data_IF_409261002180
#
_entry.id   IF_409261002180
#
_cell.length_a   1.000
_cell.length_b   1.000
_cell.length_c   1.000
_cell.angle_alpha   90.00
_cell.angle_beta   90.00
_cell.angle_gamma   90.00
#
_symmetry.space_group_name_H-M   'P 1'
#
loop_
_entity.id
_entity.type
_entity.pdbx_description
1 polymer ?
#
# COMPACT_ATOMS: atom_id res chain seq x y z
N UNK A 1 -4.90 26.58 15.43
CA UNK A 1 -5.93 25.15 14.95
C UNK A 1 -5.66 25.03 13.43
N UNK A 2 -5.60 24.23 12.85
CA UNK A 2 -5.36 23.96 11.53
C UNK A 2 -6.83 23.51 10.77
N UNK A 3 -7.24 24.16 9.72
CA UNK A 3 -8.65 24.17 9.79
C UNK A 3 -8.54 24.27 8.01
N UNK A 4 -9.39 22.86 7.46
CA UNK A 4 -9.50 22.55 5.91
C UNK A 4 -11.13 22.89 5.63
N UNK A 5 -11.06 23.55 4.56
CA UNK A 5 -12.41 23.97 3.78
C UNK A 5 -12.40 23.27 2.42
N UNK A 6 -13.15 21.98 2.33
CA UNK A 6 -13.49 21.50 0.98
C UNK A 6 -14.82 22.01 0.50
N UNK A 7 -14.79 21.85 -1.07
CA UNK A 7 -16.33 21.25 -2.01
C UNK A 7 -16.33 20.00 -2.32
N UNK A 8 -17.69 19.44 -1.60
CA UNK A 8 -17.78 18.17 -2.55
C UNK A 8 -18.77 18.52 -3.36
N UNK A 9 -18.31 18.09 -4.02
CA UNK A 9 -19.52 17.25 -5.35
C UNK A 9 -20.32 16.47 -4.91
N UNK A 10 -21.74 16.31 -4.61
CA UNK A 10 -22.90 15.42 -4.44
C UNK A 10 -22.70 14.53 -5.64
N UNK A 11 -22.13 13.42 -5.18
CA UNK A 11 -22.54 12.39 -6.45
C UNK A 11 -23.91 11.77 -6.45
N UNK A 12 -24.99 12.22 -6.15
CA UNK A 12 -26.45 12.32 -6.70
C UNK A 12 -26.67 13.47 -6.37
N UNK A 13 -27.25 14.00 -7.44
CA UNK A 13 -28.45 14.96 -7.35
C UNK A 13 -29.83 14.76 -6.79
N UNK A 14 -30.33 15.21 -6.20
CA UNK A 14 -31.51 15.11 -5.87
C UNK A 14 -32.68 15.86 -6.59
N UNK A 15 -34.12 15.35 -7.39
CA UNK A 15 -34.67 15.92 -8.57
C UNK A 15 -34.53 17.23 -8.31
N UNK A 16 -34.94 17.84 -7.20
CA UNK A 16 -35.01 18.91 -6.76
C UNK A 16 -33.54 19.95 -6.82
N UNK A 17 -32.74 19.36 -7.04
CA UNK A 17 -31.03 20.23 -7.56
C UNK A 17 -31.18 19.89 -8.65
N UNK A 18 -31.80 19.23 -9.80
CA UNK A 18 -31.68 19.31 -11.42
C UNK A 18 -33.06 20.29 -11.77
N UNK A 19 -33.69 20.48 -10.91
CA UNK A 19 -34.54 21.20 -11.88
C UNK A 19 -34.75 23.13 -10.65
N UNK A 20 -34.14 23.06 -9.96
CA UNK A 20 -34.22 24.28 -9.57
C UNK A 20 -32.56 24.90 -9.83
N UNK A 21 -32.84 26.29 -10.27
CA UNK A 21 -31.91 26.91 -10.96
C UNK A 21 -30.59 27.70 -10.00
N UNK A 22 -31.19 27.67 -9.10
CA UNK A 22 -30.19 28.03 -7.04
C UNK A 22 -29.88 26.71 -6.76
N UNK A 23 -30.29 26.01 -6.51
CA UNK A 23 -29.55 25.04 -6.09
C UNK A 23 -28.23 24.69 -6.18
N UNK A 24 -27.82 24.36 -4.55
CA UNK A 24 -26.56 24.06 -4.03
C UNK A 24 -26.44 22.81 -4.18
N UNK A 25 -25.60 22.55 -5.33
CA UNK A 25 -24.52 21.07 -5.58
C UNK A 25 -23.54 20.88 -5.32
N UNK A 26 -23.09 21.06 -4.34
CA UNK A 26 -21.72 21.18 -3.40
C UNK A 26 -21.75 21.86 -1.99
N UNK A 27 -21.52 20.45 -1.18
CA UNK A 27 -21.21 20.26 0.63
C UNK A 27 -20.03 21.29 0.93
N UNK A 28 -20.06 22.58 1.51
CA UNK A 28 -18.77 22.90 2.15
C UNK A 28 -18.50 21.88 3.42
N UNK A 29 -16.90 20.82 3.55
CA UNK A 29 -16.61 20.24 4.48
C UNK A 29 -15.78 21.42 4.94
N UNK A 30 -15.29 21.34 6.62
CA UNK A 30 -14.84 22.37 7.10
C UNK A 30 -14.23 20.90 8.37
N UNK A 31 -12.35 20.80 7.69
CA UNK A 31 -11.97 19.77 8.65
C UNK A 31 -10.95 20.36 9.78
N UNK A 32 -11.12 20.52 11.03
CA UNK A 32 -10.13 21.04 11.80
C UNK A 32 -9.56 20.57 12.90
N UNK A 33 -8.21 21.00 13.31
CA UNK A 33 -7.61 19.86 14.50
C UNK A 33 -6.46 20.99 15.23
N UNK A 34 -6.45 20.32 16.39
CA UNK A 34 -5.75 20.94 17.01
C UNK A 34 -3.74 20.50 16.47
N UNK A 35 -3.02 20.87 16.25
CA UNK A 35 -1.14 20.44 16.07
C UNK A 35 -0.91 20.66 17.56
N UNK A 36 0.01 19.26 18.14
CA UNK A 36 0.56 18.77 19.01
C UNK A 36 1.33 19.83 19.24
N UNK A 37 1.99 21.03 20.25
CA UNK A 37 2.65 21.75 21.00
C UNK A 37 3.81 21.61 20.53
N UNK A 38 4.04 20.52 20.57
CA UNK A 38 5.74 20.21 20.25
C UNK A 38 5.70 20.21 18.79
N UNK A 39 4.74 20.18 18.11
CA UNK A 39 5.12 20.29 16.65
C UNK A 39 4.99 21.71 16.43
N UNK A 40 4.25 22.32 17.00
CA UNK A 40 4.19 23.85 16.99
C UNK A 40 5.21 24.65 17.30
N UNK A 41 6.19 24.12 18.18
CA UNK A 41 7.27 24.59 18.52
C UNK A 41 8.51 24.19 17.23
N UNK A 42 8.26 23.12 16.84
CA UNK A 42 9.17 22.80 16.02
C UNK A 42 9.26 23.82 14.64
N UNK A 43 7.86 23.46 14.17
CA UNK A 43 7.48 24.55 13.32
C UNK A 43 8.18 26.01 12.95
N UNK A 44 7.63 26.72 14.34
CA UNK A 44 7.96 27.86 15.14
C UNK A 44 9.59 28.18 14.82
N UNK A 45 10.23 27.41 15.34
CA UNK A 45 11.76 27.30 15.77
C UNK A 45 12.56 27.45 14.44
N UNK A 46 11.85 26.50 13.34
CA UNK A 46 12.37 26.32 12.25
C UNK A 46 11.56 27.15 10.92
N UNK A 47 10.75 28.29 11.36
CA UNK A 47 9.81 28.65 10.37
C UNK A 47 10.76 29.36 9.07
N UNK A 48 10.04 28.58 7.73
CA UNK A 48 10.90 28.36 6.65
C UNK A 48 12.00 27.96 6.26
N UNK A 49 12.11 26.49 7.09
CA UNK A 49 12.87 25.59 6.70
C UNK A 49 12.32 24.16 5.98
N UNK A 50 12.74 23.70 5.36
CA UNK A 50 12.31 22.21 3.82
C UNK A 50 11.06 21.50 5.60
N UNK A 51 12.32 21.09 6.69
CA UNK A 51 12.15 20.41 7.58
C UNK A 51 10.60 20.83 8.41
N UNK A 52 10.38 21.99 8.26
CA UNK A 52 9.15 22.06 9.01
C UNK A 52 8.05 22.15 7.70
N UNK A 53 8.12 21.82 6.09
CA UNK A 53 7.27 20.99 5.62
C UNK A 53 6.79 19.79 6.00
N UNK A 54 8.28 19.10 6.10
CA UNK A 54 8.06 17.25 6.37
C UNK A 54 7.46 17.33 7.77
N UNK A 55 7.43 17.99 8.41
CA UNK A 55 7.08 18.04 9.98
C UNK A 55 5.79 18.02 10.04
N UNK A 56 5.32 19.12 8.95
CA UNK A 56 3.29 19.65 8.97
C UNK A 56 3.05 18.23 8.00
N UNK A 57 3.64 17.93 7.40
CA UNK A 57 2.81 16.53 6.43
C UNK A 57 2.90 15.47 7.14
N UNK A 58 3.96 15.34 8.20
CA UNK A 58 3.84 14.12 8.72
C UNK A 58 2.71 13.88 9.90
N UNK A 59 2.42 15.52 10.74
CA UNK A 59 1.62 15.83 11.59
C UNK A 59 -0.01 15.52 11.00
N UNK A 60 0.16 16.08 9.66
CA UNK A 60 -1.42 16.07 9.13
C UNK A 60 -1.47 14.97 8.59
N UNK A 61 -1.05 14.13 8.26
CA UNK A 61 -1.07 12.54 7.81
C UNK A 61 -1.10 11.32 9.16
N UNK A 62 -0.89 12.37 10.00
CA UNK A 62 -1.26 10.86 11.40
C UNK A 62 -2.86 11.36 12.02
N UNK A 63 -3.09 12.87 11.65
CA UNK A 63 -4.71 13.22 12.16
C UNK A 63 -5.60 12.39 10.82
N UNK A 64 -4.92 12.19 9.68
CA UNK A 64 -5.95 11.80 8.78
C UNK A 64 -6.47 10.33 9.07
N UNK A 65 -7.94 10.02 8.64
CA UNK A 65 -8.73 8.72 8.25
C UNK A 65 -7.63 7.79 7.65
N UNK A 66 -7.17 6.45 8.24
CA UNK A 66 -6.34 5.38 7.17
C UNK A 66 -6.82 4.69 6.17
N UNK A 67 -8.80 4.37 6.82
CA UNK A 67 -9.56 4.11 6.02
C UNK A 67 -10.80 4.25 5.90
N UNK A 68 -11.59 4.53 5.14
CA UNK A 68 -13.10 5.22 4.72
C UNK A 68 -13.67 4.13 3.75
N UNK A 69 -14.63 3.86 4.32
CA UNK A 69 -15.43 2.97 3.17
C UNK A 69 -17.36 3.79 3.61
N UNK A 70 -17.15 5.28 2.88
CA UNK A 70 -18.33 5.79 3.27
C UNK A 70 -19.75 5.59 2.93
N UNK A 71 -19.60 4.62 1.94
CA UNK A 71 -21.16 4.25 1.28
C UNK A 71 -21.65 2.45 2.04
N UNK A 72 -20.65 2.07 3.01
CA UNK A 72 -20.86 0.84 3.69
C UNK A 72 -20.83 -0.66 1.91
N UNK A 73 -20.29 -0.13 0.91
CA UNK A 73 -20.18 -1.07 -0.13
C UNK A 73 -19.00 -1.94 0.20
N UNK A 74 -18.35 -1.89 0.85
CA UNK A 74 -17.00 -3.09 0.94
C UNK A 74 -16.15 -2.83 -0.01
N UNK A 75 -15.86 -1.37 -0.04
CA UNK A 75 -14.84 -0.57 -0.95
C UNK A 75 -14.13 0.17 -0.01
N UNK A 76 -12.79 0.40 -0.43
CA UNK A 76 -11.89 1.41 0.70
C UNK A 76 -11.85 2.65 -0.47
N UNK A 77 -12.86 3.65 0.04
CA UNK A 77 -12.67 4.86 -0.67
C UNK A 77 -11.21 5.75 -0.70
N UNK A 78 -11.07 6.35 -1.37
CA UNK A 78 -10.00 7.53 -1.70
C UNK A 78 -10.10 8.31 -0.61
N UNK A 79 -9.30 8.72 0.19
CA UNK A 79 -9.45 9.57 0.63
C UNK A 79 -8.38 10.97 0.27
N UNK A 80 -8.95 12.45 -0.64
CA UNK A 80 -8.38 12.87 -1.32
C UNK A 80 -7.46 13.62 -0.62
N UNK A 81 -7.37 14.10 0.98
CA UNK A 81 -6.64 14.41 1.29
C UNK A 81 -4.97 14.03 1.68
N UNK A 82 -5.18 12.41 1.52
CA UNK A 82 -3.90 12.01 1.25
C UNK A 82 -3.47 12.29 -0.04
N UNK A 83 -3.48 12.71 -0.80
CA UNK A 83 -3.56 12.77 -2.43
C UNK A 83 -2.02 13.94 -1.98
N UNK A 84 -1.25 14.18 -3.41
CA UNK A 84 -0.51 14.82 -3.43
C UNK A 84 -0.83 16.54 -3.46
N UNK A 85 -1.50 16.51 -4.26
CA UNK A 85 -2.01 18.47 -4.69
C UNK A 85 -2.14 18.60 -3.09
N UNK A 86 -3.77 17.76 -2.69
CA UNK A 86 -4.39 18.84 -1.12
C UNK A 86 -3.44 18.61 -0.17
N UNK A 87 -2.22 17.86 -0.03
CA UNK A 87 -1.20 17.92 0.74
C UNK A 87 -0.40 19.10 0.87
N UNK A 88 -0.28 19.58 -0.80
CA UNK A 88 0.87 20.54 -0.89
C UNK A 88 0.19 21.81 -0.76
N UNK A 89 -1.25 21.39 -1.26
CA UNK A 89 -2.04 22.98 -0.63
C UNK A 89 -2.79 23.17 0.80
N UNK A 90 -2.62 22.11 1.56
CA UNK A 90 -2.69 21.76 2.63
C UNK A 90 -1.29 22.66 3.86
N UNK A 91 0.06 22.15 3.08
CA UNK A 91 1.07 23.02 3.60
C UNK A 91 1.57 24.47 3.24
N UNK A 92 1.32 24.60 2.14
CA UNK A 92 0.91 26.41 1.28
C UNK A 92 0.01 27.04 2.33
N UNK A 93 -1.30 26.63 2.79
CA UNK A 93 -2.28 27.02 2.87
C UNK A 93 -1.86 27.16 4.89
N UNK A 94 -0.98 26.47 5.18
CA UNK A 94 -1.07 26.38 6.81
C UNK A 94 0.40 27.50 6.86
N UNK A 95 1.18 27.78 5.96
CA UNK A 95 2.33 28.22 6.09
C UNK A 95 1.87 30.09 5.90
N UNK A 96 1.14 30.68 4.64
CA UNK A 96 0.33 31.79 4.31
C UNK A 96 -0.46 32.04 6.02
N UNK A 97 -1.46 31.23 6.57
CA UNK A 97 -2.00 31.36 7.43
C UNK A 97 -1.28 31.66 8.76
N UNK A 98 -0.23 31.66 8.68
CA UNK A 98 0.97 31.61 9.97
C UNK A 98 1.66 32.94 9.95
N UNK A 99 1.78 33.05 8.93
CA UNK A 99 2.45 34.44 8.20
C UNK A 99 3.98 33.81 8.29
N UNK A 100 4.28 32.57 7.47
CA UNK A 100 5.47 31.67 7.54
C UNK A 100 5.62 31.45 6.05
N UNK A 101 7.12 31.74 5.28
CA UNK A 101 7.51 31.64 4.20
C UNK A 101 7.02 30.22 3.43
N UNK A 102 6.76 30.17 2.40
CA UNK A 102 6.45 28.80 2.05
C UNK A 102 8.01 28.16 1.59
N UNK A 103 8.26 27.05 1.81
CA UNK A 103 9.98 26.77 1.86
C UNK A 103 10.32 25.91 0.13
N UNK A 104 8.98 25.32 -0.23
CA UNK A 104 9.21 24.29 -0.89
C UNK A 104 8.31 24.79 -2.24
N UNK A 105 8.78 24.56 -3.23
CA UNK A 105 7.83 24.50 -4.73
C UNK A 105 7.44 23.48 -4.62
N UNK A 106 6.11 23.53 -6.29
CA UNK A 106 5.55 22.44 -5.72
C UNK A 106 6.13 20.70 -6.18
N UNK A 107 6.99 21.07 -7.18
CA UNK A 107 8.17 19.79 -7.84
C UNK A 107 8.56 19.21 -6.63
N UNK A 108 9.54 20.12 -6.14
CA UNK A 108 10.17 19.54 -4.77
C UNK A 108 9.23 18.81 -3.72
N UNK A 109 8.44 19.23 -3.80
CA UNK A 109 7.41 18.98 -3.07
C UNK A 109 7.03 17.66 -2.99
N UNK A 110 6.32 17.53 -4.32
CA UNK A 110 5.97 16.23 -5.06
C UNK A 110 6.94 15.14 -4.83
N UNK A 111 8.43 15.76 -5.05
CA UNK A 111 9.25 14.42 -5.25
C UNK A 111 9.74 13.98 -3.69
N UNK A 112 9.67 14.94 -2.70
CA UNK A 112 9.74 14.89 -1.73
C UNK A 112 9.32 14.05 -0.63
N UNK A 113 7.76 14.18 -0.95
CA UNK A 113 6.28 13.05 -0.97
C UNK A 113 6.95 11.41 -1.33
N UNK A 114 7.20 11.20 -2.44
CA UNK A 114 7.24 9.77 -3.21
C UNK A 114 8.73 9.38 -2.41
N UNK A 115 9.63 10.66 -1.80
CA UNK A 115 11.16 10.12 -1.12
C UNK A 115 11.02 9.81 0.66
N UNK A 116 9.83 9.94 0.89
CA UNK A 116 9.75 10.45 2.43
C UNK A 116 8.09 9.59 3.28
N UNK A 117 7.19 8.95 2.21
CA UNK A 117 5.96 8.70 2.62
C UNK A 117 6.12 7.47 1.47
N UNK A 118 5.33 6.60 2.00
CA UNK A 118 4.44 4.98 1.23
C UNK A 118 3.23 5.20 1.05
N UNK A 119 3.41 5.37 -0.82
CA UNK A 119 2.10 5.57 -1.64
C UNK A 119 1.33 4.24 -1.86
N UNK A 120 0.06 4.46 -1.54
CA UNK A 120 -1.08 3.26 -2.14
C UNK A 120 -2.27 3.96 -2.47
N UNK A 121 -2.61 3.40 -3.31
CA UNK A 121 -3.52 4.00 -4.49
C UNK A 121 -3.72 5.57 -4.91
N UNK A 122 -2.30 6.12 -5.04
CA UNK A 122 -2.45 7.73 -5.42
C UNK A 122 -2.34 8.36 -3.75
N UNK A 123 -2.87 7.61 -2.92
CA UNK A 123 -2.73 8.39 -1.26
C UNK A 123 -0.93 8.55 -0.59
N UNK A 124 -0.78 9.02 0.07
CA UNK A 124 0.41 8.70 1.03
C UNK A 124 0.32 8.47 2.56
N UNK A 125 0.88 7.64 2.93
CA UNK A 125 0.91 7.21 4.24
C UNK A 125 2.19 7.32 5.09
N UNK A 126 2.17 7.05 6.65
CA UNK A 126 2.85 7.46 7.35
C UNK A 126 3.21 5.40 7.09
N UNK A 127 4.38 4.94 7.73
CA UNK A 127 4.90 3.58 7.58
C UNK A 127 3.89 2.78 8.28
N UNK A 128 3.52 3.16 9.62
CA UNK A 128 2.75 2.52 10.55
C UNK A 128 1.47 2.39 10.22
N UNK A 129 1.10 3.44 9.14
CA UNK A 129 -0.84 3.46 8.93
C UNK A 129 -0.90 2.60 7.70
N UNK A 130 0.31 2.18 6.85
CA UNK A 130 0.58 1.50 6.24
C UNK A 130 0.04 0.03 5.87
N UNK A 131 0.34 -0.63 7.22
CA UNK A 131 0.17 -1.77 7.97
C UNK A 131 -1.82 -1.70 8.14
N UNK A 132 -2.56 -0.83 8.21
CA UNK A 132 -3.89 -0.66 8.62
C UNK A 132 -4.31 -0.92 7.63
N UNK A 133 -3.66 0.24 6.36
CA UNK A 133 -4.37 0.17 4.85
C UNK A 133 -4.16 -1.18 4.09
N UNK A 134 -3.26 -1.60 4.15
CA UNK A 134 -2.90 -2.83 3.23
C UNK A 134 -3.83 -4.31 3.92
N UNK A 135 -4.06 -3.98 5.13
CA UNK A 135 -4.98 -4.72 5.72
C UNK A 135 -6.27 -4.93 5.69
N UNK A 136 -6.92 -3.35 5.79
CA UNK A 136 -8.77 -3.22 5.26
C UNK A 136 -8.26 -3.80 4.04
N UNK A 137 -7.54 -3.32 2.95
CA UNK A 137 -7.78 -3.57 1.51
C UNK A 137 -7.85 -4.80 1.22
N UNK A 138 -6.97 -6.21 2.09
CA UNK A 138 -7.01 -7.23 1.52
C UNK A 138 -8.54 -8.07 2.16
N UNK A 139 -9.10 -7.16 3.28
CA UNK A 139 -10.56 -7.35 3.68
C UNK A 139 -11.62 -7.10 2.74
N UNK A 140 -11.35 -6.09 2.64
CA UNK A 140 -12.75 -5.00 1.61
C UNK A 140 -12.82 -4.59 0.49
N UNK A 141 -11.42 -4.98 -0.04
CA UNK A 141 -11.39 -5.11 -1.89
C UNK A 141 -11.39 -5.74 -2.24
N UNK A 142 -12.61 -6.74 -2.47
CA UNK A 142 -12.61 -8.05 -3.57
C UNK A 142 -13.50 -7.43 -4.73
N UNK A 143 -12.74 -7.36 -5.70
CA UNK A 143 -13.88 -7.15 -7.00
C UNK A 143 -14.07 -7.90 -7.38
N UNK A 144 -15.90 -8.18 -7.75
CA UNK A 144 -16.52 -8.94 -8.27
C UNK A 144 -15.77 -10.02 -9.78
N UNK A 145 -15.87 -11.48 -9.93
CA UNK A 145 -15.13 -12.16 -10.80
C UNK A 145 -16.21 -12.21 -11.38
N UNK A 146 -15.81 -11.60 -12.99
CA UNK A 146 -16.41 -12.04 -13.95
C UNK A 146 -15.81 -13.34 -14.70
N UNK A 147 -16.93 -14.26 -14.39
CA UNK A 147 -16.81 -15.48 -15.77
C UNK A 147 -16.83 -15.24 -16.88
N UNK A 148 -16.04 -15.67 -17.76
CA UNK A 148 -16.22 -15.90 -19.30
C UNK A 148 -16.22 -17.16 -19.79
N UNK A 149 -16.72 -17.74 -20.94
CA UNK A 149 -16.94 -18.56 -21.26
C UNK A 149 -15.49 -19.57 -21.68
N UNK A 150 -14.66 -18.62 -22.21
CA UNK A 150 -13.69 -19.02 -22.93
C UNK A 150 -11.95 -18.27 -22.27
N UNK A 151 -10.93 -18.82 -21.87
CA UNK A 151 -9.74 -18.51 -21.63
C UNK A 151 -9.05 -17.76 -22.14
N UNK A 152 -9.17 -16.58 -22.62
CA UNK A 152 -8.76 -15.50 -23.37
C UNK A 152 -7.55 -14.63 -23.07
N UNK A 153 -7.44 -14.20 -21.66
CA UNK A 153 -6.71 -13.59 -21.28
C UNK A 153 -6.65 -13.67 -19.80
N UNK A 154 -5.53 -12.68 -19.09
CA UNK A 154 -5.31 -13.08 -17.80
C UNK A 154 -6.26 -12.77 -17.14
N UNK A 155 -7.45 -12.06 -17.04
CA UNK A 155 -8.39 -11.78 -15.99
C UNK A 155 -9.08 -13.24 -16.31
N UNK A 156 -9.46 -13.81 -17.23
CA UNK A 156 -10.46 -15.08 -17.67
C UNK A 156 -10.36 -15.88 -17.36
N UNK A 157 -8.53 -16.23 -17.10
CA UNK A 157 -7.68 -17.30 -16.66
C UNK A 157 -7.99 -17.28 -15.10
N UNK A 158 -7.67 -16.21 -14.66
CA UNK A 158 -7.89 -16.10 -12.81
C UNK A 158 -9.36 -16.56 -12.49
N UNK A 159 -10.41 -16.03 -13.38
CA UNK A 159 -12.27 -16.24 -13.32
C UNK A 159 -12.09 -17.80 -13.10
N UNK A 160 -11.55 -18.41 -14.17
CA UNK A 160 -11.21 -19.94 -14.46
C UNK A 160 -10.44 -20.79 -13.15
N UNK A 161 -9.69 -19.97 -12.65
CA UNK A 161 -8.89 -20.75 -11.43
C UNK A 161 -9.30 -20.80 -10.14
N UNK A 162 -10.08 -19.60 -10.32
CA UNK A 162 -11.34 -19.71 -8.90
C UNK A 162 -12.88 -20.36 -8.86
N UNK A 163 -12.80 -21.14 -9.99
CA UNK A 163 -13.62 -22.48 -10.46
C UNK A 163 -12.97 -23.21 -10.62
N UNK A 164 -11.95 -23.53 -10.67
CA UNK A 164 -11.73 -24.82 -10.60
C UNK A 164 -11.14 -25.17 -8.66
N UNK A 165 -10.56 -23.78 -8.23
CA UNK A 165 -10.34 -23.86 -6.70
C UNK A 165 -11.19 -23.27 -5.54
N UNK A 166 -12.55 -24.06 -6.10
CA UNK A 166 -13.72 -24.70 -5.49
C UNK A 166 -13.31 -25.90 -4.50
N UNK A 167 -12.46 -26.35 -4.78
CA UNK A 167 -11.63 -27.59 -3.79
C UNK A 167 -10.00 -27.36 -3.88
N UNK A 168 -8.95 -27.34 -2.71
CA UNK A 168 -8.06 -27.00 -2.88
C UNK A 168 -7.10 -28.32 -3.94
N UNK A 169 -6.48 -27.76 -4.56
CA UNK A 169 -5.72 -28.49 -5.90
C UNK A 169 -4.59 -28.21 -5.89
N UNK A 170 -3.19 -29.17 -6.30
CA UNK A 170 -1.89 -28.88 -6.14
C UNK A 170 -1.83 -28.22 -7.51
N UNK A 171 -0.46 -27.98 -7.66
CA UNK A 171 0.38 -27.00 -9.34
C UNK A 171 0.04 -28.52 -10.46
N UNK A 172 0.82 -29.73 -10.00
CA UNK A 172 0.36 -30.53 -10.64
C UNK A 172 -1.51 -31.10 -11.07
N UNK A 173 -2.08 -30.82 -10.56
CA UNK A 173 -3.64 -31.41 -10.70
C UNK A 173 -4.11 -30.06 -11.73
N UNK A 174 -3.49 -28.72 -11.49
CA UNK A 174 -4.37 -27.80 -12.52
C UNK A 174 -3.57 -27.33 -13.70
N UNK A 175 -2.23 -27.94 -13.49
CA UNK A 175 -1.41 -27.82 -15.06
C UNK A 175 -2.51 -28.47 -16.41
N UNK A 176 -1.93 -29.43 -16.59
CA UNK A 176 -3.01 -30.11 -17.33
C UNK A 176 -4.38 -29.49 -17.45
N UNK A 177 -5.15 -29.19 -16.87
CA UNK A 177 -6.11 -28.71 -17.01
C UNK A 177 -6.20 -27.50 -17.89
N UNK A 178 -5.66 -26.27 -17.02
CA UNK A 178 -4.88 -24.84 -17.96
C UNK A 178 -4.65 -25.13 -19.35
N UNK A 179 -3.62 -25.66 -19.26
CA UNK A 179 -2.84 -26.28 -20.91
C UNK A 179 -3.73 -26.70 -21.76
N UNK A 180 -5.23 -27.81 -21.29
CA UNK A 180 -6.30 -27.98 -22.22
C UNK A 180 -7.05 -26.24 -22.52
N UNK A 181 -7.42 -25.49 -21.40
CA UNK A 181 -8.12 -24.52 -21.77
C UNK A 181 -7.49 -22.93 -22.61
N UNK A 182 -6.49 -22.98 -22.68
CA UNK A 182 -5.50 -22.16 -23.21
C UNK A 182 -5.49 -22.62 -24.67
N UNK A 183 -5.28 -24.14 -25.25
CA UNK A 183 -5.54 -24.36 -26.39
C UNK A 183 -6.21 -23.55 -27.56
N UNK A 184 -6.97 -22.90 -27.20
CA UNK A 184 -8.34 -22.14 -27.80
C UNK A 184 -7.75 -20.83 -28.27
N UNK A 185 -6.72 -20.25 -27.19
CA UNK A 185 -6.10 -18.85 -27.35
C UNK A 185 -5.86 -18.69 -29.07
N UNK A 186 -6.48 -17.31 -29.23
CA UNK A 186 -5.88 -16.41 -30.11
C UNK A 186 -4.28 -15.83 -29.71
N UNK A 187 -3.74 -15.85 -30.99
CA UNK A 187 -1.91 -15.23 -30.64
C UNK A 187 -1.54 -13.70 -29.98
N UNK A 188 -2.34 -13.08 -29.37
CA UNK A 188 -2.19 -11.63 -29.07
C UNK A 188 -2.28 -11.08 -27.94
N UNK A 189 -2.44 -11.95 -26.76
CA UNK A 189 -2.01 -11.43 -25.34
C UNK A 189 -0.90 -12.28 -25.02
N UNK A 190 -0.62 -11.60 -24.05
CA UNK A 190 1.04 -12.49 -23.25
C UNK A 190 -0.31 -12.84 -22.04
N UNK A 191 -0.16 -13.90 -22.24
CA UNK A 191 -0.90 -14.88 -20.36
C UNK A 191 0.55 -15.19 -20.04
N UNK A 192 0.63 -14.44 -18.49
CA UNK A 192 1.54 -14.96 -17.84
C UNK A 192 1.47 -16.22 -17.17
N UNK A 193 2.86 -16.91 -16.60
CA UNK A 193 2.69 -18.16 -15.94
C UNK A 193 1.71 -18.97 -15.61
N UNK A 194 1.22 -19.58 -15.13
CA UNK A 194 0.35 -20.60 -14.00
C UNK A 194 0.79 -20.00 -12.92
N UNK A 195 1.77 -20.57 -12.83
CA UNK A 195 2.68 -20.23 -11.63
C UNK A 195 2.51 -18.58 -10.97
N UNK A 196 2.64 -17.79 -11.95
CA UNK A 196 2.76 -16.47 -11.40
C UNK A 196 0.98 -16.15 -11.01
N UNK A 197 0.11 -16.57 -12.02
CA UNK A 197 -0.84 -16.04 -11.47
C UNK A 197 -1.54 -16.69 -10.09
N UNK A 198 -1.05 -18.50 -10.00
CA UNK A 198 -1.33 -18.62 -8.81
C UNK A 198 -0.84 -18.20 -7.61
N UNK A 199 0.65 -17.75 -7.70
CA UNK A 199 0.94 -17.33 -6.53
C UNK A 199 1.28 -15.46 -6.87
N UNK A 200 0.16 -15.21 -7.56
CA UNK A 200 -0.40 -14.00 -7.31
C UNK A 200 -1.36 -14.05 -6.55
N UNK A 201 -2.46 -14.64 -6.90
CA UNK A 201 -4.43 -14.47 -6.62
C UNK A 201 -4.26 -15.58 -5.86
N UNK A 202 -3.91 -16.72 -5.08
CA UNK A 202 -4.02 -17.84 -4.21
C UNK A 202 -3.07 -17.66 -3.11
N UNK A 203 -3.33 -18.58 -2.34
CA UNK A 203 -2.60 -19.00 -1.48
C UNK A 203 -2.49 -20.38 -0.87
N UNK A 204 -1.41 -21.53 -0.65
CA UNK A 204 -1.26 -22.84 -0.42
C UNK A 204 -1.29 -22.82 0.94
N UNK A 205 -2.11 -24.39 1.48
CA UNK A 205 -2.03 -25.05 2.18
C UNK A 205 -0.52 -25.94 2.82
N UNK A 206 -0.66 -26.28 4.42
CA UNK A 206 0.53 -27.01 4.28
C UNK A 206 0.82 -28.34 3.55
N UNK A 207 0.21 -28.52 2.61
CA UNK A 207 0.68 -29.97 1.75
C UNK A 207 0.32 -29.46 0.29
N UNK A 208 0.70 -28.02 -0.14
CA UNK A 208 1.08 -27.80 -1.32
C UNK A 208 0.12 -27.65 -1.69
N UNK A 209 -1.35 -27.23 -1.30
CA UNK A 209 -2.42 -27.29 -2.59
C UNK A 209 -3.38 -25.73 -2.39
N UNK A 210 -3.47 -25.34 -3.81
CA UNK A 210 -3.66 -23.59 -3.49
C UNK A 210 -5.56 -23.71 -3.46
N UNK A 211 -5.69 -22.63 -2.71
CA UNK A 211 -6.83 -22.82 -2.91
C UNK A 211 -7.13 -21.02 -2.66
N UNK A 212 -8.65 -20.55 -2.40
CA UNK A 212 -9.01 -19.88 -3.10
C UNK A 212 -9.38 -18.85 -1.31
N UNK A 213 -8.11 -17.46 -0.62
CA UNK A 213 -8.36 -17.43 0.44
C UNK A 213 -10.01 -17.03 0.98
N UNK A 214 -10.14 -17.58 2.53
CA UNK A 214 -11.47 -16.72 2.76
C UNK A 214 -10.81 -15.34 3.70
N UNK A 215 -11.02 -14.42 3.66
CA UNK A 215 -10.82 -13.02 3.77
C UNK A 215 -11.16 -12.67 4.76
N UNK A 216 -12.14 -13.28 5.51
CA UNK A 216 -12.81 -13.52 6.96
C UNK A 216 -12.50 -14.31 8.02
N UNK A 217 -10.85 -15.38 7.39
CA UNK A 217 -10.17 -15.97 8.30
C UNK A 217 -8.87 -15.35 8.30
N UNK A 218 -8.66 -15.11 10.01
CA UNK A 218 -7.14 -14.37 10.23
C UNK A 218 -5.74 -14.87 9.60
N UNK A 219 -6.08 -16.27 9.41
CA UNK A 219 -5.19 -17.16 8.95
C UNK A 219 -4.56 -16.96 7.56
N UNK A 220 -5.85 -16.34 6.62
CA UNK A 220 -5.56 -16.36 5.49
C UNK A 220 -5.47 -15.14 5.19
N UNK A 221 -5.75 -14.40 5.68
CA UNK A 221 -5.85 -12.56 5.79
C UNK A 221 -3.78 -12.52 6.25
N UNK A 222 -3.57 -13.18 7.26
CA UNK A 222 -2.05 -13.46 7.68
C UNK A 222 -1.37 -13.37 6.94
N UNK A 223 -1.50 -15.05 5.82
CA UNK A 223 -0.77 -15.11 4.23
C UNK A 223 -0.93 -14.36 3.51
N UNK A 224 -2.20 -13.99 3.25
CA UNK A 224 -1.93 -12.75 1.90
C UNK A 224 -1.11 -11.65 2.44
N UNK A 225 -1.10 -10.90 3.68
CA UNK A 225 -0.37 -10.13 3.80
C UNK A 225 1.03 -10.59 4.30
N UNK A 226 1.58 -11.91 4.51
CA UNK A 226 2.89 -12.03 4.75
C UNK A 226 3.10 -12.16 3.38
N UNK A 227 2.58 -12.72 2.30
CA UNK A 227 3.10 -12.77 0.66
C UNK A 227 3.33 -11.17 0.34
N UNK A 228 2.06 -9.95 0.57
CA UNK A 228 2.37 -8.60 -0.15
C UNK A 228 3.74 -8.27 0.38
N UNK A 229 4.07 -8.18 1.48
CA UNK A 229 4.98 -8.06 2.45
C UNK A 229 6.35 -8.87 1.73
N UNK A 230 6.60 -9.88 1.60
CA UNK A 230 7.61 -10.60 0.29
C UNK A 230 7.75 -9.89 -1.16
N UNK A 231 6.44 -9.91 -1.59
CA UNK A 231 6.87 -8.91 -2.99
C UNK A 231 7.64 -7.80 -2.79
N UNK A 232 6.86 -6.73 -1.54
CA UNK A 232 7.95 -5.55 -1.11
C UNK A 232 8.90 -5.63 -0.99
N UNK A 233 9.33 -7.06 0.27
CA UNK A 233 10.87 -6.92 0.21
C UNK A 233 11.31 -7.41 -1.10
N UNK A 234 10.62 -7.84 -1.48
CA UNK A 234 12.01 -8.00 -3.34
C UNK A 234 11.73 -6.76 -3.82
N UNK A 235 10.93 -6.10 -4.13
CA UNK A 235 11.35 -4.77 -4.63
C UNK A 235 12.05 -4.02 -4.39
N UNK A 236 12.50 -4.56 -2.96
CA UNK A 236 14.02 -3.30 -2.08
C UNK A 236 15.27 -4.46 -2.52
N UNK A 237 15.19 -5.57 -2.57
CA UNK A 237 16.41 -6.58 -3.07
C UNK A 237 16.40 -6.18 -4.76
N UNK A 238 15.83 -5.70 -5.48
CA UNK A 238 15.94 -5.07 -7.03
C UNK A 238 15.79 -3.90 -7.08
N UNK A 239 15.97 -3.47 -5.93
CA UNK A 239 15.93 -1.55 -5.88
C UNK A 239 17.46 -1.23 -5.71
N UNK A 240 18.03 -0.20 -6.67
CA UNK A 240 19.92 -0.04 -5.90
C UNK A 240 20.10 1.30 -5.04
N UNK A 241 21.08 0.82 -4.74
CA UNK A 241 21.37 1.54 -3.43
C UNK A 241 21.13 1.58 -1.99
N UNK A 242 21.43 2.45 -1.06
CA UNK A 242 20.95 2.71 0.25
C UNK A 242 19.03 2.73 0.54
N UNK A 243 18.55 1.81 0.99
CA UNK A 243 17.13 2.30 1.27
C UNK A 243 16.84 3.08 1.93
N UNK A 244 16.24 4.09 2.21
CA UNK A 244 15.81 5.34 2.65
C UNK A 244 14.29 5.29 3.27
N UNK A 245 13.34 4.85 2.09
CA UNK A 245 12.32 4.61 2.69
C UNK A 245 11.65 2.77 2.81
N UNK A 246 11.66 2.61 3.63
CA UNK A 246 10.99 1.17 3.60
C UNK A 246 9.90 0.64 4.93
N UNK A 247 9.50 -0.46 4.81
CA UNK A 247 8.97 -1.15 5.97
C UNK A 247 9.63 -1.73 6.90
N UNK A 248 9.80 -2.30 7.89
CA UNK A 248 10.51 -2.91 9.06
C UNK A 248 9.76 -4.49 8.85
N UNK A 249 8.39 -4.24 8.66
CA UNK A 249 7.88 -5.71 8.93
C UNK A 249 7.88 -6.16 7.38
N UNK A 250 7.89 -5.98 6.12
CA UNK A 250 8.71 -6.15 4.90
C UNK A 250 9.75 -6.96 5.35
N UNK A 251 11.30 -5.83 5.76
CA UNK A 251 12.01 -6.56 6.10
C UNK A 251 12.39 -7.57 7.32
N UNK A 252 11.39 -7.94 8.05
CA UNK A 252 11.59 -8.92 8.85
C UNK A 252 11.19 -10.10 8.21
N UNK A 253 10.10 -9.81 7.08
CA UNK A 253 9.49 -11.25 6.63
C UNK A 253 10.75 -11.68 5.77
N UNK A 254 11.13 -10.85 4.95
CA UNK A 254 12.18 -10.77 3.75
C UNK A 254 13.27 -11.97 4.74
N UNK A 255 13.92 -11.40 5.73
CA UNK A 255 15.01 -11.70 6.61
C UNK A 255 14.50 -13.38 6.82
N UNK A 256 13.16 -13.94 7.29
CA UNK A 256 12.89 -15.11 7.75
C UNK A 256 13.06 -15.46 7.00
N UNK A 257 12.53 -15.06 5.67
CA UNK A 257 12.24 -16.44 4.30
C UNK A 257 13.39 -17.07 3.51
N UNK A 258 14.60 -15.40 4.01
CA UNK A 258 15.81 -15.92 3.48
C UNK A 258 17.23 -16.59 4.04
N UNK A 259 16.31 -16.70 5.61
CA UNK A 259 16.65 -17.59 6.43
C UNK A 259 16.71 -18.69 6.45
N UNK A 260 15.04 -19.05 6.18
CA UNK A 260 14.84 -20.53 6.11
C UNK A 260 15.67 -20.98 4.60
N UNK A 261 15.55 -20.53 3.72
CA UNK A 261 16.23 -20.40 2.40
C UNK A 261 17.58 -20.98 2.78
N UNK A 262 17.97 -20.32 3.74
CA UNK A 262 20.10 -20.76 3.95
C UNK A 262 20.37 -19.38 3.09
N UNK A 263 19.94 -18.46 2.72
CA UNK A 263 20.76 -17.20 1.62
C UNK A 263 21.38 -16.04 2.84
N UNK A 264 22.20 -16.76 3.53
CA UNK A 264 23.23 -15.64 4.24
C UNK A 264 23.74 -14.40 3.88
N UNK A 265 23.91 -14.71 2.36
CA UNK A 265 24.95 -13.74 2.05
C UNK A 265 23.78 -12.61 1.66
N UNK A 266 22.03 -12.93 0.69
CA UNK A 266 21.19 -11.98 0.35
C UNK A 266 21.19 -10.74 1.65
N UNK A 267 20.81 -11.70 2.94
CA UNK A 267 20.49 -11.05 4.37
C UNK A 267 21.60 -9.89 4.62
N UNK A 268 22.93 -9.94 4.54
CA UNK A 268 24.18 -9.21 4.49
C UNK A 268 23.85 -7.92 4.08
N UNK A 269 23.94 -8.34 2.69
CA UNK A 269 23.94 -7.51 1.39
C UNK A 269 22.35 -6.42 1.61
N UNK A 270 21.67 -6.80 1.76
CA UNK A 270 20.28 -5.82 2.66
C UNK A 270 20.84 -5.26 3.73
N UNK A 271 21.24 -5.65 4.70
CA UNK A 271 21.64 -5.28 5.94
C UNK A 271 22.34 -4.15 5.83
N UNK A 272 23.70 -4.02 4.69
CA UNK A 272 24.09 -2.94 4.57
C UNK A 272 23.59 -2.04 3.97
N UNK A 273 22.31 -2.16 2.83
CA UNK A 273 21.79 -1.15 2.57
C UNK A 273 20.92 -0.28 3.45
N UNK A 274 20.66 -0.96 4.72
CA UNK A 274 19.27 -0.56 5.37
C UNK A 274 20.05 0.83 6.37
N UNK A 275 19.54 1.65 6.74
CA UNK A 275 20.12 2.94 7.90
C UNK A 275 20.27 1.67 9.12
N UNK A 276 21.82 1.64 9.65
CA UNK A 276 22.32 0.88 10.82
C UNK A 276 21.47 0.79 12.25
N UNK A 277 21.18 2.20 12.24
CA UNK A 277 20.07 2.12 13.52
C UNK A 277 18.89 1.24 12.71
N UNK A 278 18.32 1.15 11.95
CA UNK A 278 17.05 0.12 11.94
C UNK A 278 17.58 -1.50 12.38
N UNK A 279 18.83 -1.98 11.97
CA UNK A 279 19.35 -3.05 12.74
C UNK A 279 19.77 -2.89 13.82
N UNK A 280 20.06 -2.19 14.11
CA UNK A 280 20.76 -2.57 15.61
C UNK A 280 19.29 -2.26 16.92
N UNK A 281 18.00 -1.79 16.26
CA UNK A 281 16.80 -1.11 17.10
C UNK A 281 16.07 -2.21 17.38
N UNK A 282 16.08 -3.21 16.10
CA UNK A 282 15.19 -4.41 15.71
C UNK A 282 16.13 -5.64 16.17
N UNK A 283 15.55 -6.34 17.36
CA UNK A 283 16.52 -7.79 17.99
C UNK A 283 16.32 -8.87 17.05
N UNK A 284 15.33 -8.67 16.16
CA UNK A 284 15.20 -9.65 15.00
C UNK A 284 15.92 -9.69 13.97
N UNK A 285 15.72 -8.57 13.32
CA UNK A 285 16.56 -8.13 12.12
C UNK A 285 18.48 -8.67 12.39
N UNK A 286 18.36 -7.72 13.66
CA UNK A 286 19.68 -7.93 14.33
C UNK A 286 20.52 -9.68 14.36
N UNK A 287 19.81 -10.28 15.32
CA UNK A 287 19.99 -11.49 15.35
C UNK A 287 19.54 -12.32 13.68
N UNK A 288 19.08 -12.19 12.86
CA UNK A 288 19.27 -12.78 11.64
C UNK A 288 20.80 -12.10 10.68
N UNK A 289 20.66 -10.89 10.71
CA UNK A 289 22.28 -10.35 10.51
C UNK A 289 23.50 -10.92 11.44
N UNK A 290 23.52 -10.88 12.61
CA UNK A 290 24.64 -11.50 13.52
C UNK A 290 25.23 -12.60 13.04
N UNK A 291 23.95 -13.70 12.65
CA UNK A 291 23.98 -15.26 12.41
C UNK A 291 24.09 -15.29 11.08
N UNK A 292 23.89 -14.94 10.45
CA UNK A 292 24.40 -14.88 9.16
C UNK A 292 25.76 -14.42 8.71
N UNK A 293 26.19 -12.94 8.99
CA UNK A 293 27.82 -13.10 9.22
C UNK A 293 28.43 -14.05 9.77
N UNK A 294 28.23 -14.88 10.86
CA UNK A 294 28.78 -15.83 11.38
C UNK A 294 28.86 -17.21 10.47
N UNK A 295 28.03 -17.43 9.70
CA UNK A 295 28.13 -18.12 8.59
C UNK A 295 28.65 -18.46 7.55
N UNK A 296 29.29 -16.89 7.12
CA UNK A 296 29.48 -16.88 5.85
C UNK A 296 31.16 -16.49 6.04
N UNK A 297 31.73 -16.74 7.74
CA UNK A 297 32.86 -16.74 8.12
C UNK A 297 33.39 -18.32 8.13
#
# INVERSE_FOLDING_TARGET
MVADVRILSKGKESFKQIVSSGAVKEDLVISAYKPLNSTKEKILSGAGTEETTWAFVTQHLSNLPVVVDADHNGKIDIIPERQAYLLFDRMVAYHIMNGIPVPIDATDFYKGLDEKFLKRDGMYFLPDQVNEYDTARIKMDVEPIQFDLFVTNEKSAIAWLYRQLDTPQTYAELQPKFMQEVKSVDHYEDMPELSVMLDENFIQDDKGRWYIPDRTKEGDVAKLREKNLWKEFESYMNSKGKLKLFRSEAIRVGFSRLWKDKNYQAIVDMAERLPKKTIQEDDKLRMYYDISLNRLQ
#
